data_IF_331211013370
#
_entry.id   IF_331211013370
#
_cell.length_a   1.000
_cell.length_b   1.000
_cell.length_c   1.000
_cell.angle_alpha   90.00
_cell.angle_beta   90.00
_cell.angle_gamma   90.00
#
_symmetry.space_group_name_H-M   'P 1'
#
loop_
_entity.id
_entity.type
_entity.pdbx_description
1 polymer ?
#
# COMPACT_ATOMS: atom_id res chain seq x y z
N UNK A 1 15.72 -13.63 9.68
CA UNK A 1 15.56 -13.85 8.25
C UNK A 1 15.31 -12.84 7.08
N UNK A 2 16.23 -12.21 6.55
CA UNK A 2 16.91 -11.28 5.47
C UNK A 2 15.79 -11.51 4.57
N UNK A 3 15.02 -10.79 4.34
CA UNK A 3 13.75 -10.72 3.15
C UNK A 3 14.58 -11.25 1.68
N UNK A 4 14.43 -12.33 0.75
CA UNK A 4 14.83 -12.58 -0.81
C UNK A 4 15.73 -11.37 -1.46
N UNK A 5 16.51 -11.65 -2.01
CA UNK A 5 17.07 -10.60 -2.73
C UNK A 5 16.55 -10.04 -4.42
N UNK A 6 15.38 -10.77 -4.36
CA UNK A 6 15.04 -10.06 -5.42
C UNK A 6 13.75 -9.40 -5.52
N UNK A 7 13.49 -8.54 -4.93
CA UNK A 7 13.10 -7.40 -4.92
C UNK A 7 13.00 -6.19 -5.62
N UNK A 8 13.66 -6.11 -7.04
CA UNK A 8 13.41 -4.90 -7.66
C UNK A 8 12.97 -4.00 -7.28
N UNK A 9 13.37 -2.99 -6.55
CA UNK A 9 12.99 -1.52 -6.32
C UNK A 9 12.60 -0.82 -7.36
N UNK A 10 11.69 0.08 -7.65
CA UNK A 10 11.71 1.35 -9.25
C UNK A 10 12.75 1.84 -8.92
N UNK A 11 13.57 2.34 -9.90
CA UNK A 11 14.60 3.26 -9.53
C UNK A 11 14.11 4.55 -9.19
N UNK A 12 14.81 4.84 -7.97
CA UNK A 12 15.14 6.16 -7.29
C UNK A 12 15.04 7.28 -8.25
N UNK A 13 13.91 8.31 -8.27
CA UNK A 13 14.52 9.83 -9.00
C UNK A 13 13.11 9.91 -9.85
N UNK A 14 11.96 8.75 -9.84
CA UNK A 14 10.60 9.71 -10.88
C UNK A 14 9.95 10.38 -9.50
N UNK A 15 9.87 12.12 -9.15
CA UNK A 15 8.98 12.26 -8.45
C UNK A 15 6.95 11.97 -8.60
N UNK A 16 6.53 12.10 -7.59
CA UNK A 16 5.41 11.34 -7.28
C UNK A 16 4.01 12.22 -8.40
N UNK A 17 3.67 12.06 -9.13
CA UNK A 17 2.54 12.51 -10.15
C UNK A 17 1.59 12.44 -9.02
N UNK A 18 1.39 13.47 -8.49
CA UNK A 18 0.50 13.76 -7.81
C UNK A 18 -0.63 14.88 -8.19
N UNK A 19 -1.84 14.46 -8.25
CA UNK A 19 -2.85 15.15 -9.20
C UNK A 19 -4.10 15.16 -8.34
N UNK A 20 -4.71 16.66 -7.91
CA UNK A 20 -5.76 16.50 -6.91
C UNK A 20 -7.01 15.74 -7.45
N UNK A 21 -7.64 15.24 -6.60
CA UNK A 21 -8.82 14.01 -6.46
C UNK A 21 -8.44 12.98 -7.36
N UNK A 22 -7.51 12.62 -7.66
CA UNK A 22 -6.61 11.43 -8.78
C UNK A 22 -6.48 10.05 -7.25
N UNK A 23 -5.67 9.08 -7.33
CA UNK A 23 -5.32 7.79 -7.17
C UNK A 23 -4.72 7.91 -7.35
N UNK A 24 -3.38 7.67 -6.89
CA UNK A 24 -1.75 8.00 -7.30
C UNK A 24 -1.38 6.55 -7.03
N UNK A 25 -0.48 6.52 -8.35
CA UNK A 25 -0.13 5.08 -8.90
C UNK A 25 1.42 5.19 -8.11
N UNK A 26 1.16 3.89 -7.41
CA UNK A 26 2.98 3.67 -6.25
C UNK A 26 3.58 2.80 -7.55
N UNK A 27 2.96 1.43 -7.98
CA UNK A 27 3.54 0.70 -8.88
C UNK A 27 2.88 -0.31 -9.63
N UNK A 28 3.87 -0.62 -10.92
CA UNK A 28 2.78 -1.46 -11.46
C UNK A 28 3.73 -2.68 -11.73
N UNK A 29 3.36 -3.65 -11.88
CA UNK A 29 3.77 -5.51 -11.94
C UNK A 29 3.30 -6.21 -12.82
N UNK A 30 4.09 -7.99 -12.48
CA UNK A 30 3.06 -8.82 -13.08
C UNK A 30 2.78 -9.79 -11.65
N UNK A 31 1.93 -10.68 -11.94
CA UNK A 31 2.00 -11.75 -10.93
C UNK A 31 3.03 -12.45 -11.09
N UNK A 32 3.59 -13.24 -10.32
CA UNK A 32 4.80 -14.18 -10.14
C UNK A 32 4.61 -15.28 -9.98
N UNK A 33 5.26 -15.87 -10.71
CA UNK A 33 5.25 -17.79 -10.35
C UNK A 33 5.54 -18.14 -8.93
N UNK A 34 6.22 -17.80 -8.78
CA UNK A 34 6.21 -18.24 -6.54
C UNK A 34 4.76 -17.68 -5.96
N UNK A 35 4.08 -16.62 -6.60
CA UNK A 35 2.74 -16.17 -5.97
C UNK A 35 1.83 -17.22 -6.03
N UNK A 36 1.53 -18.16 -6.84
CA UNK A 36 0.49 -18.92 -7.34
C UNK A 36 0.34 -20.12 -6.35
N UNK A 37 -0.51 -20.39 -6.04
CA UNK A 37 -0.73 -21.71 -5.47
C UNK A 37 -1.52 -22.63 -5.89
N UNK A 38 -1.80 -23.69 -5.29
CA UNK A 38 -1.77 -25.46 -5.91
C UNK A 38 -3.85 -25.15 -6.91
N UNK A 39 -3.89 -24.46 -6.54
CA UNK A 39 -5.55 -23.62 -7.35
C UNK A 39 -5.06 -22.55 -8.70
N UNK A 40 -3.95 -22.69 -8.82
CA UNK A 40 -4.20 -21.93 -9.96
C UNK A 40 -4.22 -20.26 -10.38
N UNK A 41 -4.12 -20.01 -9.32
CA UNK A 41 -4.75 -18.52 -8.78
C UNK A 41 -3.60 -17.54 -7.99
N UNK A 42 -3.78 -16.64 -8.06
CA UNK A 42 -2.32 -16.26 -6.81
C UNK A 42 -3.02 -16.33 -5.39
N UNK A 43 -1.94 -16.98 -4.91
CA UNK A 43 -1.91 -16.93 -2.96
C UNK A 43 -3.11 -15.98 -2.12
N UNK A 44 -3.64 -16.36 -1.19
CA UNK A 44 -3.62 -15.17 -0.24
C UNK A 44 -3.22 -14.24 0.85
N UNK A 45 -2.13 -15.03 0.86
CA UNK A 45 -0.98 -14.42 1.71
C UNK A 45 0.12 -13.71 0.64
N UNK A 46 0.33 -14.07 -0.97
CA UNK A 46 0.68 -12.90 -1.48
C UNK A 46 -0.03 -11.59 -2.28
N UNK A 47 -1.11 -11.91 -1.54
CA UNK A 47 -1.67 -10.51 -1.96
C UNK A 47 -1.19 -9.15 -0.77
N UNK A 48 -1.07 -9.67 0.39
CA UNK A 48 -0.75 -8.72 1.14
C UNK A 48 0.92 -8.58 0.70
N UNK A 49 1.78 -9.87 0.74
CA UNK A 49 3.21 -9.08 0.52
C UNK A 49 3.20 -7.97 -0.87
N UNK A 50 2.68 -8.27 -1.89
CA UNK A 50 2.50 -7.80 -3.11
C UNK A 50 1.76 -5.90 -2.79
N UNK A 51 0.93 -5.80 -1.98
CA UNK A 51 0.71 -4.35 -1.48
C UNK A 51 2.03 -4.11 -0.74
N UNK A 52 2.62 -4.61 0.40
CA UNK A 52 3.38 -4.03 0.79
C UNK A 52 4.64 -3.75 0.05
N UNK A 53 4.96 -4.45 -0.98
CA UNK A 53 5.97 -4.03 -2.21
C UNK A 53 5.55 -2.61 -2.84
N UNK A 54 4.67 -2.79 -3.24
CA UNK A 54 3.63 -1.54 -3.37
C UNK A 54 3.87 -0.02 -2.89
N UNK A 55 3.93 -0.38 -0.88
CA UNK A 55 4.11 0.58 -0.57
C UNK A 55 5.70 0.77 -0.26
N UNK A 56 6.57 -0.27 -0.37
CA UNK A 56 8.14 0.43 -0.31
C UNK A 56 7.93 0.66 -1.10
N UNK A 57 7.32 1.01 -2.87
CA UNK A 57 7.57 1.44 -3.45
C UNK A 57 7.59 3.15 -3.12
N UNK A 58 6.29 3.10 -2.94
CA UNK A 58 5.99 4.87 -2.17
C UNK A 58 6.66 5.47 -1.11
N UNK A 59 6.86 4.99 0.32
CA UNK A 59 8.11 4.96 0.85
C UNK A 59 9.65 5.38 0.08
N UNK A 60 9.73 4.42 -0.64
CA UNK A 60 11.19 5.36 -1.47
C UNK A 60 11.16 6.54 -2.34
N UNK A 61 9.49 6.62 -2.78
CA UNK A 61 9.56 7.93 -3.79
C UNK A 61 9.38 9.06 -2.46
N UNK A 62 8.22 9.14 -1.45
CA UNK A 62 8.25 10.02 -0.82
C UNK A 62 10.15 9.88 0.30
N UNK A 63 11.14 9.42 0.03
CA UNK A 63 12.25 9.58 0.74
C UNK A 63 12.31 8.86 1.91
N UNK A 64 11.35 8.04 2.57
CA UNK A 64 11.67 6.61 3.35
C UNK A 64 12.29 5.75 3.05
N UNK A 65 13.49 6.16 2.50
CA UNK A 65 14.22 4.71 1.47
C UNK A 65 15.06 4.10 2.60
N UNK A 66 15.37 2.73 2.44
CA UNK A 66 16.20 1.80 3.10
C UNK A 66 17.63 2.57 3.68
N UNK A 67 18.32 3.35 2.84
CA UNK A 67 19.14 4.21 3.49
C UNK A 67 18.78 5.36 4.53
N UNK A 68 17.72 5.73 4.21
CA UNK A 68 17.40 7.00 5.48
C UNK A 68 17.25 6.25 6.19
N UNK A 69 15.97 5.29 6.47
CA UNK A 69 15.68 5.00 7.82
C UNK A 69 16.87 4.35 8.13
N UNK A 70 17.90 3.69 8.23
CA UNK A 70 19.28 3.41 8.41
C UNK A 70 20.32 4.37 8.86
N UNK A 71 20.32 5.79 8.57
CA UNK A 71 20.98 6.69 8.90
C UNK A 71 20.16 7.48 9.78
N UNK A 72 18.71 7.83 9.55
CA UNK A 72 18.04 8.61 10.84
C UNK A 72 17.36 6.90 12.33
N UNK A 73 18.10 6.49 12.07
CA UNK A 73 17.10 4.88 13.03
C UNK A 73 15.93 4.71 13.17
N UNK A 74 15.18 5.14 11.75
CA UNK A 74 13.74 5.16 11.71
C UNK A 74 13.35 3.70 10.83
N UNK A 75 11.87 3.88 11.45
CA UNK A 75 11.17 2.88 10.53
C UNK A 75 9.45 2.61 10.60
N UNK A 76 8.88 1.99 10.08
CA UNK A 76 7.32 2.15 9.88
C UNK A 76 7.03 0.70 10.29
N UNK A 77 6.37 0.66 11.01
CA UNK A 77 5.37 -1.00 11.44
C UNK A 77 3.91 -0.72 11.10
N UNK A 78 3.21 -1.87 10.96
CA UNK A 78 1.85 -2.05 10.27
C UNK A 78 1.48 -2.08 11.95
N UNK A 79 0.21 -1.76 12.16
CA UNK A 79 -0.68 -1.87 13.39
C UNK A 79 -2.03 -2.07 12.82
N UNK A 80 -2.14 -1.80 11.38
CA UNK A 80 -3.49 -2.71 11.06
C UNK A 80 -3.66 -3.30 9.88
N UNK A 81 -4.21 -4.29 9.49
CA UNK A 81 -4.41 -4.64 7.97
C UNK A 81 -6.16 -5.00 7.78
N UNK A 82 -6.66 -4.45 6.74
CA UNK A 82 -8.03 -5.17 6.40
C UNK A 82 -7.70 -5.69 4.68
N UNK A 83 -7.98 -6.44 4.58
CA UNK A 83 -7.49 -7.26 3.02
C UNK A 83 -8.90 -7.55 2.61
N UNK A 84 -9.34 -7.16 1.30
CA UNK A 84 -10.74 -7.59 0.62
C UNK A 84 -10.55 -8.03 -0.52
N UNK A 85 -10.51 -9.64 -1.04
CA UNK A 85 -10.78 -10.07 -2.33
C UNK A 85 -11.49 -9.31 -2.73
N UNK A 86 -11.37 -9.42 -4.59
CA UNK A 86 -12.75 -8.88 -4.89
C UNK A 86 -12.49 -9.83 -6.19
N UNK A 87 -11.50 -9.87 -6.95
CA UNK A 87 -11.22 -10.76 -8.17
C UNK A 87 -9.97 -11.31 -8.46
N UNK A 88 -9.92 -12.71 -8.36
CA UNK A 88 -8.82 -13.67 -8.50
C UNK A 88 -7.83 -12.78 -9.81
N UNK A 89 -6.67 -13.20 -9.78
CA UNK A 89 -5.56 -12.95 -11.00
C UNK A 89 -4.79 -13.77 -10.45
N UNK A 90 -4.44 -13.94 -12.03
CA UNK A 90 -3.50 -15.43 -12.38
C UNK A 90 -1.34 -15.12 -12.99
N UNK A 91 -1.03 -16.27 -12.95
CA UNK A 91 0.32 -15.81 -13.81
C UNK A 91 0.63 -14.88 -14.72
N UNK A 92 1.27 -13.95 -14.62
CA UNK A 92 1.40 -13.45 -15.63
C UNK A 92 0.49 -11.88 -15.86
N UNK A 93 -0.56 -12.17 -15.04
CA UNK A 93 -2.06 -11.00 -15.13
C UNK A 93 -1.05 -9.43 -14.82
N UNK A 94 -1.05 -8.40 -15.67
CA UNK A 94 -0.35 -7.33 -15.48
C UNK A 94 -1.22 -6.65 -14.40
N UNK A 95 -0.84 -5.88 -12.81
CA UNK A 95 -0.87 -5.20 -12.29
C UNK A 95 -0.52 -3.52 -12.24
N UNK A 96 -1.10 -3.11 -11.53
CA UNK A 96 -1.13 -1.59 -11.46
C UNK A 96 -1.61 -1.38 -9.40
N UNK A 97 -1.21 -0.88 -8.65
CA UNK A 97 -1.15 -0.51 -7.69
C UNK A 97 -1.53 1.21 -7.46
N UNK A 98 -2.33 1.07 -6.70
CA UNK A 98 -2.93 3.18 -6.38
C UNK A 98 -3.18 2.79 -4.70
N UNK A 99 -3.07 3.97 -4.58
CA UNK A 99 -2.94 4.99 -3.06
C UNK A 99 -3.67 5.63 -2.82
N UNK A 100 -5.07 5.73 -1.79
CA UNK A 100 -5.68 6.65 -2.03
C UNK A 100 -5.07 6.81 0.04
N UNK A 101 -4.84 8.07 0.33
CA UNK A 101 -4.72 8.15 1.79
C UNK A 101 -5.95 8.39 2.29
N UNK A 102 -6.19 8.21 2.95
CA UNK A 102 -7.21 8.33 3.69
C UNK A 102 -6.98 9.58 4.89
N UNK A 103 -5.99 9.08 6.03
CA UNK A 103 -6.16 9.98 6.86
C UNK A 103 -4.49 10.46 7.38
N UNK A 104 -4.07 10.88 8.16
CA UNK A 104 -2.40 11.52 8.23
C UNK A 104 -2.32 11.80 9.81
N UNK A 105 -1.67 11.68 10.33
CA UNK A 105 -1.37 12.88 11.39
C UNK A 105 0.09 12.57 11.75
N UNK A 106 0.97 13.35 13.07
CA UNK A 106 2.16 13.30 13.00
C UNK A 106 2.93 12.30 12.99
N UNK A 107 2.53 11.20 13.45
CA UNK A 107 3.19 9.95 13.04
C UNK A 107 2.53 8.78 12.67
N UNK A 108 1.50 8.74 12.03
CA UNK A 108 0.84 7.54 11.51
C UNK A 108 0.35 7.86 10.12
N UNK A 109 0.21 6.83 9.37
CA UNK A 109 -0.71 7.18 8.09
C UNK A 109 -1.56 5.86 8.30
N UNK A 110 -2.85 6.47 7.40
CA UNK A 110 -4.03 5.63 7.27
C UNK A 110 -4.18 5.55 5.82
N UNK A 111 -4.05 4.71 5.05
CA UNK A 111 -4.49 3.96 3.13
C UNK A 111 -4.90 3.33 2.79
N UNK A 112 -6.02 3.46 2.31
CA UNK A 112 -6.41 2.34 1.66
C UNK A 112 -5.60 2.53 -0.17
N UNK A 113 -4.72 1.24 -0.19
CA UNK A 113 -4.30 0.73 -1.65
C UNK A 113 -5.13 0.08 -2.41
N UNK A 114 -5.42 -0.20 -3.72
CA UNK A 114 -6.04 -0.99 -4.83
C UNK A 114 -5.08 -1.38 -5.35
N UNK A 115 -5.35 -2.77 -5.64
CA UNK A 115 -4.61 -3.62 -6.68
C UNK A 115 -5.77 -3.80 -7.83
N UNK A 116 -5.49 -3.10 -8.98
CA UNK A 116 -5.96 -2.79 -10.63
C UNK A 116 -5.25 -3.62 -11.33
N UNK A 117 -6.23 -4.19 -12.59
CA UNK A 117 -6.04 -5.04 -13.44
C UNK A 117 -5.47 -3.92 -14.67
N UNK A 118 -4.02 -3.90 -14.87
CA UNK A 118 -2.99 -2.74 -15.73
C UNK A 118 -3.94 -2.68 -17.04
N UNK A 119 -4.35 -3.86 -17.53
CA UNK A 119 -5.08 -4.18 -18.74
C UNK A 119 -6.28 -4.05 -18.88
N UNK A 120 -7.75 -4.28 -17.68
CA UNK A 120 -8.80 -3.97 -17.71
C UNK A 120 -9.57 -2.92 -17.36
N UNK A 121 -8.70 -2.19 -16.14
CA UNK A 121 -9.06 -1.04 -15.06
C UNK A 121 -9.68 -2.16 -14.08
N UNK A 122 -9.99 -3.42 -13.79
CA UNK A 122 -11.02 -3.97 -12.86
C UNK A 122 -10.05 -4.08 -11.70
N UNK A 123 -11.08 -4.21 -10.47
CA UNK A 123 -10.66 -4.07 -9.19
C UNK A 123 -9.99 -5.40 -8.50
N UNK A 124 -9.23 -5.67 -8.78
CA UNK A 124 -8.66 -7.07 -8.19
C UNK A 124 -8.54 -7.03 -6.27
N UNK A 125 -8.49 -6.25 -5.67
CA UNK A 125 -7.90 -6.35 -4.24
C UNK A 125 -7.95 -5.11 -3.92
N UNK A 126 -8.08 -5.05 -2.37
CA UNK A 126 -8.01 -3.29 -1.73
C UNK A 126 -7.19 -4.12 -0.38
N UNK A 127 -5.96 -3.32 0.28
CA UNK A 127 -5.70 -3.29 1.52
C UNK A 127 -5.87 -1.95 2.71
N UNK A 128 -6.78 -2.11 3.16
CA UNK A 128 -6.55 -0.77 4.11
C UNK A 128 -5.99 -0.97 5.29
N UNK A 129 -5.30 0.13 5.49
CA UNK A 129 -4.02 -0.02 6.39
C UNK A 129 -3.60 0.97 7.16
N UNK A 130 -3.35 0.56 8.71
CA UNK A 130 -2.95 1.47 9.69
C UNK A 130 -1.39 1.55 10.12
N UNK A 131 -0.44 2.11 9.48
CA UNK A 131 0.86 1.87 9.62
C UNK A 131 1.35 3.05 10.70
N UNK A 132 2.56 3.12 11.61
CA UNK A 132 2.96 4.12 12.21
C UNK A 132 4.75 4.45 12.14
N UNK A 133 5.14 5.46 12.28
CA UNK A 133 6.43 6.31 12.13
C UNK A 133 7.08 5.75 13.30
N UNK A 134 7.92 5.08 13.66
CA UNK A 134 8.81 4.48 14.61
C UNK A 134 10.47 5.02 14.86
N UNK A 135 10.80 5.48 15.64
CA UNK A 135 12.00 5.18 16.12
C UNK A 135 12.64 4.27 16.60
N UNK A 136 13.91 3.73 15.92
CA UNK A 136 14.48 2.22 16.31
C UNK A 136 15.57 1.80 17.30
N UNK A 137 15.65 3.34 18.12
CA UNK A 137 16.38 2.96 19.53
C UNK A 137 15.67 3.00 20.67
N UNK A 138 14.21 3.99 20.28
CA UNK A 138 13.75 3.96 21.63
C UNK A 138 12.26 2.37 21.27
N UNK A 139 12.49 2.09 20.34
CA UNK A 139 11.55 1.45 19.68
C UNK A 139 9.96 2.15 19.93
N UNK A 140 10.10 3.58 19.75
CA UNK A 140 8.21 3.86 19.89
C UNK A 140 7.61 4.56 19.09
N UNK A 141 6.52 4.55 18.66
CA UNK A 141 6.26 5.67 17.49
C UNK A 141 6.70 6.99 17.74
N UNK A 142 7.31 7.92 16.65
CA UNK A 142 7.68 8.79 16.74
C UNK A 142 7.23 10.04 15.70
N UNK A 143 7.50 11.30 15.87
CA UNK A 143 6.83 12.32 14.92
C UNK A 143 7.47 12.17 13.74
N UNK A 144 6.90 12.23 12.06
CA UNK A 144 7.52 12.20 11.00
C UNK A 144 8.36 13.22 11.02
N UNK A 145 9.92 13.25 10.43
CA UNK A 145 10.52 14.19 10.33
C UNK A 145 10.31 14.91 9.21
N UNK A 146 10.66 16.45 9.29
CA UNK A 146 10.06 17.42 8.29
C UNK A 146 9.80 17.44 6.96
N UNK A 147 10.88 16.71 6.20
CA UNK A 147 11.35 16.21 5.23
C UNK A 147 11.09 15.28 4.44
N UNK A 148 9.94 14.32 5.66
CA UNK A 148 9.02 13.08 5.61
C UNK A 148 7.59 13.39 5.47
N UNK A 149 7.38 14.89 6.53
CA UNK A 149 6.14 15.17 6.43
C UNK A 149 5.06 15.63 5.47
N UNK A 150 6.31 16.46 4.44
CA UNK A 150 5.81 17.24 3.46
C UNK A 150 5.02 16.68 2.26
N UNK A 151 6.17 15.81 1.72
CA UNK A 151 5.37 14.85 0.68
C UNK A 151 4.03 13.98 1.45
N UNK A 152 4.70 13.76 2.15
CA UNK A 152 2.78 13.08 2.99
C UNK A 152 1.43 13.93 2.66
N UNK A 153 2.14 15.28 3.47
CA UNK A 153 0.28 16.36 3.53
C UNK A 153 0.18 16.88 2.08
N UNK A 154 0.88 16.42 1.01
CA UNK A 154 0.52 16.86 -0.58
C UNK A 154 0.08 16.04 -1.09
N UNK A 155 0.17 14.28 -0.65
CA UNK A 155 -0.64 13.70 -1.09
C UNK A 155 -2.24 13.62 -0.31
N UNK A 156 -1.94 14.12 1.14
CA UNK A 156 -3.12 14.21 1.85
C UNK A 156 -4.31 15.02 1.05
N UNK A 157 -3.34 16.33 0.44
CA UNK A 157 -4.10 17.28 0.76
C UNK A 157 -4.75 17.44 -0.80
N UNK A 158 -4.34 16.13 -2.18
CA UNK A 158 -4.59 15.89 -3.14
C UNK A 158 -6.01 14.99 -3.25
N UNK A 159 -5.78 13.79 -1.70
CA UNK A 159 -7.29 13.33 -1.98
C UNK A 159 -7.73 13.70 -1.03
N UNK A 160 -7.67 14.88 -0.32
CA UNK A 160 -8.60 15.61 0.42
C UNK A 160 -10.47 15.55 0.55
N UNK A 161 -10.64 15.88 -1.22
CA UNK A 161 -11.85 16.20 -1.68
C UNK A 161 -12.38 14.48 -2.22
N UNK A 162 -11.54 13.79 -2.18
CA UNK A 162 -11.88 12.40 -2.57
C UNK A 162 -12.94 11.83 -2.16
N UNK A 163 -13.97 10.86 -2.61
CA UNK A 163 -14.69 10.02 -2.32
C UNK A 163 -13.91 9.00 -1.33
N UNK A 164 -15.07 9.04 0.18
CA UNK A 164 -14.20 7.57 0.88
C UNK A 164 -14.86 6.82 0.44
N UNK A 165 -13.87 5.54 0.04
CA UNK A 165 -13.64 3.75 -0.62
C UNK A 165 -15.15 3.31 -0.09
N UNK A 166 -15.49 2.57 -0.70
CA UNK A 166 -16.41 1.70 -0.06
C UNK A 166 -16.09 0.35 0.61
N UNK A 167 -14.71 0.11 0.58
CA UNK A 167 -13.82 -0.87 1.17
C UNK A 167 -13.21 -0.40 2.14
N UNK A 168 -13.20 0.85 2.69
CA UNK A 168 -12.50 1.37 3.66
C UNK A 168 -13.85 1.80 5.11
N UNK A 169 -12.90 0.81 6.31
CA UNK A 169 -13.91 0.28 7.43
C UNK A 169 -14.74 -1.01 7.38
N UNK A 170 -14.97 -1.66 6.25
CA UNK A 170 -15.39 -2.60 6.29
C UNK A 170 -15.40 -3.61 7.16
N UNK A 171 -16.42 -4.44 7.82
CA UNK A 171 -16.08 -5.13 9.08
C UNK A 171 -16.84 -6.59 8.60
N UNK A 172 -15.77 -7.47 8.60
CA UNK A 172 -16.15 -8.99 8.35
C UNK A 172 -17.37 -9.04 9.00
N UNK A 173 -18.25 -10.01 8.38
CA UNK A 173 -19.72 -11.09 8.77
C UNK A 173 -20.21 -11.49 7.96
N UNK A 174 -20.86 -12.44 7.63
CA UNK A 174 -21.86 -13.39 6.82
C UNK A 174 -22.56 -12.22 6.50
N UNK A 175 -22.93 -11.75 5.58
CA UNK A 175 -23.97 -10.98 4.75
C UNK A 175 -25.38 -12.36 4.30
N UNK A 176 -26.34 -11.85 5.36
CA UNK A 176 -27.37 -13.18 5.02
C UNK A 176 -28.45 -12.04 4.08
N UNK A 177 -28.94 -12.80 3.15
CA UNK A 177 -29.94 -12.38 2.13
C UNK A 177 -31.33 -12.22 2.78
N UNK A 178 -32.07 -11.22 2.51
CA UNK A 178 -33.22 -11.26 3.62
C UNK A 178 -34.05 -12.46 3.40
N UNK A 179 -34.62 -13.20 4.16
CA UNK A 179 -36.10 -14.08 3.85
C UNK A 179 -36.81 -13.73 2.49
N UNK A 180 -37.33 -14.12 1.91
CA UNK A 180 -38.35 -13.46 0.63
C UNK A 180 -40.03 -13.38 1.42
#
# INVERSE_FOLDING_TARGET
MSAPETLRHAPAGRGLDIRANERLVVQRTAVRPEWIDYNGHMNVAYYLLAFDLALDALFDRIGLTQAYRREHGVSTFALEVHLCYVREVRLDDPLRFEVQMLDLDEKRFHFLLFMIDDGTDDLCATAEWISAHMDMTTRRMAPFRPDLLAPLQKIRAAHKDMPWPDQAGRKIGIRRRPAA
#
